data_IF_014262617665
#
_entry.id   IF_014262617665
#
_cell.length_a   1.000
_cell.length_b   1.000
_cell.length_c   1.000
_cell.angle_alpha   90.00
_cell.angle_beta   90.00
_cell.angle_gamma   90.00
#
_symmetry.space_group_name_H-M   'P 1'
#
loop_
_entity.id
_entity.type
_entity.pdbx_description
1 polymer ?
#
# COMPACT_ATOMS: atom_id res chain seq x y z
N UNK A 1 -7.97 17.04 5.98
CA UNK A 1 -8.81 16.31 6.15
C UNK A 1 -8.53 14.87 7.00
N UNK A 2 -8.95 14.75 7.80
CA UNK A 2 -8.72 13.61 8.49
C UNK A 2 -10.26 12.31 8.59
N UNK A 3 -9.87 11.68 7.81
CA UNK A 3 -10.95 10.69 7.21
C UNK A 3 -11.31 9.99 9.26
N UNK A 4 -12.67 10.04 8.91
CA UNK A 4 -12.74 9.24 10.80
C UNK A 4 -12.50 7.59 10.69
N UNK A 5 -11.75 7.58 11.50
CA UNK A 5 -11.55 5.90 12.09
C UNK A 5 -12.58 5.76 12.35
N UNK A 6 -13.80 4.86 11.97
CA UNK A 6 -14.74 4.14 12.26
C UNK A 6 -14.15 2.78 13.45
N UNK A 7 -14.92 2.82 14.73
CA UNK A 7 -14.16 2.36 16.04
C UNK A 7 -14.95 0.25 16.09
N UNK A 8 -15.75 0.47 14.78
CA UNK A 8 -16.32 -0.64 14.49
C UNK A 8 -15.35 -1.85 13.38
N UNK A 9 -14.11 -0.99 12.76
CA UNK A 9 -13.49 -1.45 12.06
C UNK A 9 -12.02 -2.48 11.81
N UNK A 10 -12.02 -2.53 13.36
CA UNK A 10 -10.54 -3.11 13.65
C UNK A 10 -10.36 -4.69 12.56
N UNK A 11 -11.85 -5.41 12.81
CA UNK A 11 -11.55 -7.12 12.33
C UNK A 11 -11.34 -7.02 11.11
N UNK A 12 -11.91 -6.07 10.01
CA UNK A 12 -12.02 -5.70 8.90
C UNK A 12 -10.65 -5.19 8.65
N UNK A 13 -9.84 -3.97 9.04
CA UNK A 13 -8.79 -3.63 8.72
C UNK A 13 -7.39 -4.62 8.77
N UNK A 14 -7.89 -5.75 9.90
CA UNK A 14 -6.73 -6.66 9.77
C UNK A 14 -6.73 -7.46 8.84
N UNK A 15 -8.11 -8.30 8.42
CA UNK A 15 -8.11 -8.51 7.03
C UNK A 15 -7.70 -8.58 5.72
N UNK A 16 -8.11 -6.96 5.57
CA UNK A 16 -7.71 -6.29 4.14
C UNK A 16 -5.70 -6.08 4.77
N UNK A 17 -5.09 -5.71 5.74
CA UNK A 17 -3.71 -5.57 6.42
C UNK A 17 -3.55 -7.45 5.44
N UNK A 18 -3.93 -8.03 6.02
CA UNK A 18 -3.58 -9.60 5.70
C UNK A 18 -3.43 -10.13 4.36
N UNK A 19 -4.15 -9.50 3.48
CA UNK A 19 -4.48 -9.83 1.95
C UNK A 19 -3.64 -9.24 1.42
N UNK A 20 -3.63 -7.87 1.40
CA UNK A 20 -1.97 -6.96 1.00
C UNK A 20 -1.11 -7.51 1.28
N UNK A 21 -0.51 -8.04 2.41
CA UNK A 21 0.77 -8.89 2.66
C UNK A 21 0.58 -9.96 1.64
N UNK A 22 -0.15 -11.14 1.74
CA UNK A 22 -0.41 -12.15 0.99
C UNK A 22 -0.26 -12.08 -0.74
N UNK A 23 -0.99 -11.00 -1.00
CA UNK A 23 -0.82 -10.60 -2.44
C UNK A 23 0.72 -10.40 -2.66
N UNK A 24 1.22 -9.37 -1.84
CA UNK A 24 2.69 -8.57 -1.80
C UNK A 24 3.37 -10.00 -2.15
N UNK A 25 3.49 -11.19 -1.39
CA UNK A 25 4.44 -12.24 -1.16
C UNK A 25 4.00 -13.31 -2.48
N UNK A 26 3.06 -13.11 -2.94
CA UNK A 26 2.46 -13.80 -4.12
C UNK A 26 3.36 -13.26 -5.52
N UNK A 27 3.17 -11.98 -5.26
CA UNK A 27 4.03 -10.69 -6.39
C UNK A 27 5.72 -11.41 -6.56
N UNK A 28 6.12 -10.97 -5.14
CA UNK A 28 7.49 -11.16 -5.03
C UNK A 28 7.86 -12.60 -5.47
N UNK A 29 6.99 -13.87 -5.03
CA UNK A 29 7.57 -15.08 -5.45
C UNK A 29 6.73 -15.49 -7.26
N UNK A 30 6.25 -14.68 -7.82
CA UNK A 30 5.79 -14.31 -9.37
C UNK A 30 7.41 -13.53 -9.95
N UNK A 31 8.09 -13.52 -9.23
CA UNK A 31 8.89 -12.45 -10.06
C UNK A 31 8.85 -10.90 -10.07
N UNK A 32 7.82 -10.44 -9.96
CA UNK A 32 7.56 -8.95 -9.89
C UNK A 32 8.63 -8.23 -8.60
N UNK A 33 8.96 -6.72 -9.08
CA UNK A 33 9.74 -5.83 -8.96
C UNK A 33 9.15 -6.06 -7.32
N UNK A 34 9.89 -5.32 -6.49
CA UNK A 34 9.32 -4.78 -4.92
C UNK A 34 8.85 -3.60 -5.40
N UNK A 35 9.19 -2.80 -6.53
CA UNK A 35 8.55 -1.65 -6.66
C UNK A 35 6.74 -1.37 -7.02
N UNK A 36 6.54 -2.44 -7.95
CA UNK A 36 5.55 -2.48 -8.17
C UNK A 36 4.61 -3.50 -7.36
N UNK A 37 5.28 -4.28 -6.59
CA UNK A 37 4.57 -5.01 -5.35
C UNK A 37 4.37 -3.76 -4.18
N UNK A 38 5.23 -2.93 -3.67
CA UNK A 38 5.03 -2.23 -2.31
C UNK A 38 3.96 -1.45 -3.30
N UNK A 39 3.89 -1.21 -4.46
CA UNK A 39 2.75 0.07 -4.80
C UNK A 39 1.35 -0.98 -5.31
N UNK A 40 0.80 -2.00 -5.16
CA UNK A 40 0.22 -2.92 -4.96
C UNK A 40 -0.58 -2.80 -3.85
N UNK A 41 0.58 -2.84 -2.20
CA UNK A 41 0.02 -3.00 -1.62
C UNK A 41 -0.19 -1.65 -0.76
N UNK A 42 0.30 -0.74 -1.53
CA UNK A 42 -0.03 0.94 -1.14
C UNK A 42 -1.22 1.09 -1.15
N UNK A 43 -1.98 0.94 -2.62
CA UNK A 43 -3.17 0.89 -3.28
C UNK A 43 -4.18 0.16 -2.38
N UNK A 44 -3.87 -0.53 -1.96
CA UNK A 44 -4.62 -1.59 -1.46
C UNK A 44 -5.19 -0.74 0.32
N UNK A 45 -3.99 -0.21 1.22
CA UNK A 45 -3.52 0.03 2.51
C UNK A 45 -3.99 1.47 2.49
N UNK A 46 -4.22 2.10 1.01
CA UNK A 46 -4.21 3.28 0.92
C UNK A 46 -5.24 4.40 2.25
N UNK A 47 -4.60 5.52 3.03
CA UNK A 47 -5.24 5.62 4.11
C UNK A 47 -4.87 5.09 5.29
N UNK A 48 -4.79 3.74 5.41
CA UNK A 48 -4.18 3.69 6.90
C UNK A 48 -3.06 4.30 7.60
N UNK A 49 -2.83 4.06 8.68
CA UNK A 49 -1.59 4.77 9.03
C UNK A 49 -0.33 3.99 8.46
N UNK A 50 0.60 4.56 8.83
CA UNK A 50 2.34 4.62 7.77
C UNK A 50 2.83 3.61 8.47
N UNK A 51 2.69 3.78 9.50
CA UNK A 51 3.87 2.50 10.70
C UNK A 51 3.08 0.74 9.55
N UNK A 52 1.22 0.62 9.94
CA UNK A 52 1.05 -0.78 9.37
C UNK A 52 1.49 -0.62 7.63
N UNK A 53 1.03 0.45 6.64
CA UNK A 53 1.94 0.17 5.56
C UNK A 53 3.12 -0.08 5.39
N UNK A 54 3.96 0.26 6.15
CA UNK A 54 5.88 0.09 6.35
C UNK A 54 5.68 -1.20 6.59
N UNK A 55 5.40 -1.82 8.03
CA UNK A 55 5.22 -3.32 8.01
C UNK A 55 4.38 -4.09 6.92
N UNK A 56 3.56 -3.60 6.20
CA UNK A 56 2.91 -4.53 5.48
C UNK A 56 4.23 -4.46 4.03
N UNK A 57 4.83 -3.63 3.85
CA UNK A 57 5.78 -3.39 2.62
C UNK A 57 7.51 -4.34 3.62
N UNK A 58 7.52 -4.70 4.55
CA UNK A 58 8.61 -5.48 5.09
C UNK A 58 7.87 -6.89 4.91
N UNK A 59 7.03 -7.00 5.17
CA UNK A 59 6.12 -8.73 4.95
C UNK A 59 5.66 -9.14 4.09
N UNK A 60 5.34 -8.33 3.44
CA UNK A 60 4.76 -8.43 1.49
C UNK A 60 5.63 -8.43 0.55
N UNK A 61 6.63 -7.14 0.62
CA UNK A 61 7.64 -7.06 -0.56
C UNK A 61 8.60 -7.02 -0.09
N UNK A 62 9.43 -7.66 1.11
CA UNK A 62 10.62 -8.32 1.62
C UNK A 62 11.70 -7.05 1.20
N UNK A 63 11.04 -5.53 2.30
CA UNK A 63 11.61 -4.61 1.87
C UNK A 63 12.22 -4.79 3.58
N UNK A 64 13.75 -3.98 3.43
CA UNK A 64 14.36 -3.80 4.72
C UNK A 64 13.54 -2.18 5.50
N UNK A 65 13.65 -2.51 6.67
CA UNK A 65 12.61 -1.65 7.52
C UNK A 65 12.93 -0.06 7.25
N UNK A 66 14.28 0.66 6.62
CA UNK A 66 14.85 1.39 5.88
C UNK A 66 14.13 1.67 4.37
N UNK A 67 14.20 0.93 4.05
CA UNK A 67 13.44 0.60 2.73
C UNK A 67 11.98 1.22 2.51
N UNK A 68 11.08 0.66 3.20
CA UNK A 68 9.79 0.57 3.44
C UNK A 68 9.26 1.60 3.79
N UNK A 69 9.89 2.68 4.60
CA UNK A 69 9.64 4.03 5.12
C UNK A 69 9.73 4.57 3.58
N UNK A 70 11.27 4.73 3.13
CA UNK A 70 11.34 4.71 1.49
C UNK A 70 10.47 5.09 0.48
N UNK A 71 9.40 3.91 0.35
CA UNK A 71 8.82 3.26 -0.78
C UNK A 71 7.37 3.84 -0.42
N UNK A 72 6.84 4.28 0.80
CA UNK A 72 5.78 4.79 1.35
C UNK A 72 6.24 5.98 0.73
N UNK A 73 6.60 6.90 1.37
CA UNK A 73 6.94 8.11 0.57
C UNK A 73 6.98 8.33 -0.99
N UNK A 74 7.23 7.10 -1.40
CA UNK A 74 7.30 7.46 -3.07
C UNK A 74 6.06 6.57 -4.01
N UNK A 75 5.39 5.89 -3.09
CA UNK A 75 4.26 5.30 -3.44
C UNK A 75 2.96 6.38 -3.38
N UNK A 76 3.02 6.92 -2.45
CA UNK A 76 2.29 8.40 -1.67
C UNK A 76 2.37 9.16 -2.94
N UNK A 77 3.58 9.44 -3.60
CA UNK A 77 4.25 10.90 -4.46
C UNK A 77 3.36 10.10 -5.60
N UNK A 78 3.36 8.87 -6.03
CA UNK A 78 3.55 8.40 -7.45
C UNK A 78 1.91 8.34 -7.45
N UNK A 79 1.10 7.82 -6.68
CA UNK A 79 -0.53 7.24 -6.47
C UNK A 79 -1.04 8.99 -6.77
N UNK A 80 -0.17 9.88 -6.04
CA UNK A 80 -0.84 11.23 -6.00
C UNK A 80 -0.65 12.00 -7.70
N UNK A 81 0.18 11.89 -8.37
CA UNK A 81 0.78 12.09 -9.51
C UNK A 81 -0.35 11.07 -10.17
N UNK A 82 -0.11 10.23 -10.41
CA UNK A 82 -1.20 9.09 -11.29
C UNK A 82 -2.77 10.05 -11.11
N UNK A 83 -3.26 10.10 -10.08
CA UNK A 83 -4.58 10.98 -10.07
C UNK A 83 -4.87 11.96 -10.42
N UNK A 84 -3.43 12.94 -10.53
CA UNK A 84 -3.56 14.17 -10.87
C UNK A 84 -3.62 14.07 -12.78
N UNK A 85 -2.96 13.18 -13.15
CA UNK A 85 -2.78 13.12 -14.15
C UNK A 85 -3.56 12.12 -15.23
N UNK A 86 -4.44 11.64 -14.79
CA UNK A 86 -5.53 10.82 -14.95
C UNK A 86 -6.30 11.74 -16.00
N UNK A 87 -6.60 12.10 -17.04
CA UNK A 87 -7.95 12.82 -17.65
C UNK A 87 -8.83 12.40 -17.69
N UNK A 88 -10.08 12.86 -16.84
CA UNK A 88 -11.18 12.84 -16.93
C UNK A 88 -12.16 12.51 -18.08
N UNK A 89 -11.55 11.15 -18.12
CA UNK A 89 -12.75 10.72 -19.22
C UNK A 89 -14.64 10.43 -19.34
N UNK A 90 -14.63 11.88 -19.79
CA UNK A 90 -16.09 11.21 -19.54
C UNK A 90 -16.32 10.54 -21.09
N UNK A 91 -17.17 9.75 -20.74
CA UNK A 91 -17.74 8.51 -21.38
C UNK A 91 -19.54 8.75 -20.81
#
# INVERSE_FOLDING_TARGET
MTKPKNVAAVPADKAIIEEAISEGRKMIAAGKSKIDTALAIYAKLEGMEQDVIVRAFIEGATLTEKGALTYWYNCRRRLANERRSEPANNH
#
